data_IF_688609382478
#
_entry.id   IF_688609382478
#
_cell.length_a   1.000
_cell.length_b   1.000
_cell.length_c   1.000
_cell.angle_alpha   90.00
_cell.angle_beta   90.00
_cell.angle_gamma   90.00
#
_symmetry.space_group_name_H-M   'P 1'
#
loop_
_entity.id
_entity.type
_entity.pdbx_description
1 polymer ?
#
# COMPACT_ATOMS: atom_id res chain seq x y z
N UNK A 1 -2.86 16.13 23.10
CA UNK A 1 -3.66 15.46 22.02
C UNK A 1 -3.08 14.03 21.51
N UNK A 2 -3.52 12.64 22.20
CA UNK A 2 -2.35 11.39 21.43
C UNK A 2 -2.57 11.33 19.66
N UNK A 3 -2.40 11.94 18.42
CA UNK A 3 -2.42 11.52 17.44
C UNK A 3 -1.77 9.80 17.54
N UNK A 4 -3.41 9.37 17.52
CA UNK A 4 -2.93 7.73 16.94
C UNK A 4 -2.37 7.92 15.59
N UNK A 5 -0.96 7.29 15.26
CA UNK A 5 -0.26 7.20 14.16
C UNK A 5 -0.92 6.59 13.51
N UNK A 6 -1.50 6.49 12.22
CA UNK A 6 -2.18 5.58 11.37
C UNK A 6 -1.03 5.01 10.51
N UNK A 7 -0.96 3.86 10.10
CA UNK A 7 -0.03 3.30 9.43
C UNK A 7 -0.89 2.64 8.26
N UNK A 8 -0.12 2.69 7.57
CA UNK A 8 -0.82 2.02 5.79
C UNK A 8 0.22 1.20 4.92
N UNK A 9 -0.28 0.18 4.76
CA UNK A 9 0.62 -0.33 4.02
C UNK A 9 0.31 -1.13 2.38
N UNK A 10 0.95 -0.92 1.49
CA UNK A 10 0.83 -0.98 0.22
C UNK A 10 0.76 -2.44 -0.26
N UNK A 11 0.08 -3.02 -0.36
CA UNK A 11 0.16 -4.72 -0.87
C UNK A 11 -0.66 -4.89 -2.58
N UNK A 12 0.32 -5.73 -3.36
CA UNK A 12 -0.07 -6.29 -4.28
C UNK A 12 -0.86 -7.51 -4.42
N UNK A 13 -1.81 -7.60 -4.85
CA UNK A 13 -2.55 -8.83 -5.08
C UNK A 13 -2.33 -9.35 -6.06
N UNK A 14 -1.73 -10.29 -6.36
CA UNK A 14 -1.51 -11.46 -7.97
C UNK A 14 -1.80 -13.44 -7.64
N UNK A 15 -2.88 -13.29 -8.33
CA UNK A 15 -3.19 -14.69 -8.73
C UNK A 15 -2.58 -15.43 -7.49
N UNK A 16 -4.05 -15.08 -6.12
CA UNK A 16 -4.23 -15.69 -4.83
C UNK A 16 -3.20 -15.39 -3.79
N UNK A 17 -1.57 -14.45 -4.54
CA UNK A 17 -0.51 -14.33 -3.25
C UNK A 17 -0.61 -12.70 -3.09
N UNK A 18 -1.00 -12.27 -1.72
CA UNK A 18 -0.54 -11.12 -1.23
C UNK A 18 0.88 -10.81 -1.22
N UNK A 19 1.36 -9.69 -1.92
CA UNK A 19 2.82 -9.65 -1.76
C UNK A 19 2.68 -8.01 -1.03
N UNK A 20 3.35 -7.53 0.33
CA UNK A 20 3.51 -6.65 0.84
C UNK A 20 4.63 -5.92 0.49
N UNK A 21 4.66 -4.81 -0.28
CA UNK A 21 5.27 -3.83 -1.07
C UNK A 21 6.09 -2.53 -0.30
N UNK A 22 5.36 -2.41 0.79
CA UNK A 22 5.46 -0.99 1.66
C UNK A 22 4.90 -0.76 2.91
N UNK A 23 5.35 -0.52 3.78
CA UNK A 23 4.66 0.13 4.88
C UNK A 23 5.13 1.89 5.11
N UNK A 24 4.14 2.83 5.44
CA UNK A 24 4.84 4.38 5.40
C UNK A 24 3.28 4.70 6.50
N UNK A 25 3.69 5.49 7.76
CA UNK A 25 2.47 6.72 8.19
C UNK A 25 2.13 7.73 6.94
N UNK A 26 2.69 7.83 5.88
CA UNK A 26 2.16 8.57 4.93
C UNK A 26 1.84 8.45 3.83
N UNK A 27 0.11 8.06 3.95
CA UNK A 27 -0.85 7.76 3.00
C UNK A 27 -0.48 7.94 1.43
N UNK A 28 -0.09 9.38 1.12
CA UNK A 28 0.49 10.33 -0.02
C UNK A 28 1.52 9.32 -0.70
N UNK A 29 2.63 9.14 0.18
CA UNK A 29 3.61 8.13 -0.59
C UNK A 29 3.16 7.24 -0.94
N UNK A 30 2.03 6.13 -0.10
CA UNK A 30 1.60 5.06 -0.54
C UNK A 30 0.96 5.11 -2.20
N UNK A 31 0.21 6.48 -2.55
CA UNK A 31 -0.53 6.18 -3.41
C UNK A 31 0.07 6.31 -4.71
N UNK A 32 1.17 7.57 -4.62
CA UNK A 32 2.35 7.38 -5.76
C UNK A 32 2.58 6.38 -5.90
N UNK A 33 3.13 5.52 -5.02
CA UNK A 33 3.90 4.00 -5.41
C UNK A 33 2.81 3.49 -5.84
N UNK A 34 1.73 3.15 -5.72
CA UNK A 34 0.60 2.15 -6.12
C UNK A 34 0.04 2.90 -7.51
N UNK A 35 0.10 4.33 -7.64
CA UNK A 35 0.24 4.75 -8.96
C UNK A 35 1.41 4.00 -10.47
N UNK A 36 2.33 4.24 -9.68
CA UNK A 36 3.77 3.71 -10.45
C UNK A 36 3.53 2.08 -10.89
N UNK A 37 2.94 1.22 -9.45
CA UNK A 37 2.65 0.08 -10.09
C UNK A 37 1.83 -0.04 -10.70
N UNK A 38 0.64 0.45 -11.01
CA UNK A 38 -0.47 0.35 -12.22
C UNK A 38 0.05 1.12 -13.46
N UNK A 39 0.64 1.71 -13.48
CA UNK A 39 1.57 2.20 -14.89
C UNK A 39 2.35 1.18 -15.34
N UNK A 40 3.30 0.67 -14.62
CA UNK A 40 4.31 -0.32 -14.86
C UNK A 40 4.14 -1.66 -15.61
N UNK A 41 2.30 -2.09 -15.61
CA UNK A 41 1.79 -2.90 -16.15
C UNK A 41 2.32 -4.18 -15.56
N UNK A 42 2.81 -3.98 -13.99
CA UNK A 42 3.10 -5.01 -13.52
C UNK A 42 1.69 -6.29 -12.77
N UNK A 43 1.73 -7.47 -13.04
CA UNK A 43 0.10 -8.01 -12.95
C UNK A 43 0.01 -8.07 -11.77
N UNK A 44 -1.12 -8.40 -10.94
CA UNK A 44 -1.45 -8.02 -10.12
C UNK A 44 -2.64 -6.54 -9.23
N UNK A 45 -3.37 -6.50 -8.35
CA UNK A 45 -3.77 -5.25 -8.09
C UNK A 45 -3.30 -4.65 -6.79
N UNK A 46 -3.15 -3.36 -6.91
CA UNK A 46 -2.25 -2.68 -6.05
C UNK A 46 -3.26 -1.96 -4.79
N UNK A 47 -3.20 -2.24 -3.48
CA UNK A 47 -4.29 -1.75 -2.56
C UNK A 47 -3.28 -1.49 -1.53
N UNK A 48 -3.89 -0.29 -0.66
CA UNK A 48 -3.51 0.67 0.27
C UNK A 48 -4.33 0.05 1.63
N UNK A 49 -4.01 -0.46 2.20
CA UNK A 49 -4.42 -1.06 3.87
C UNK A 49 -4.14 -0.30 5.03
N UNK A 50 -5.01 0.16 5.63
CA UNK A 50 -5.02 0.85 7.08
C UNK A 50 -4.73 -0.35 8.05
N UNK A 51 -3.34 -0.14 8.85
CA UNK A 51 -3.04 -1.06 9.80
C UNK A 51 -2.79 -0.66 10.92
N UNK A 52 -4.10 -0.79 12.36
CA UNK A 52 -3.48 0.02 13.26
C UNK A 52 -2.52 -0.84 13.83
N UNK A 53 -1.68 -0.32 14.34
CA UNK A 53 -1.14 -0.93 15.31
C UNK A 53 -0.67 -0.84 17.07
#
# INVERSE_FOLDING_TARGET
MSTKKTVYQLVVVAKDQETPLRVSTDHRHLELERQRHIRSLAPGYAEIREISK
#
